data_IF_040155920741
#
_entry.id   IF_040155920741
#
_cell.length_a   1.000
_cell.length_b   1.000
_cell.length_c   1.000
_cell.angle_alpha   90.00
_cell.angle_beta   90.00
_cell.angle_gamma   90.00
#
_symmetry.space_group_name_H-M   'P 1'
#
loop_
_entity.id
_entity.type
_entity.pdbx_description
1 polymer ?
#
# COMPACT_ATOMS: atom_id res chain seq x y z
N UNK A 1 22.86 6.39 24.76
CA UNK A 1 22.76 7.17 23.50
C UNK A 1 21.33 6.79 23.31
N UNK A 2 20.65 7.47 23.22
CA UNK A 2 19.37 6.95 21.58
C UNK A 2 19.88 7.23 20.29
N UNK A 3 20.17 5.97 19.81
CA UNK A 3 20.09 6.30 18.35
C UNK A 3 18.62 6.35 17.64
N UNK A 4 19.53 7.20 16.45
CA UNK A 4 18.01 7.11 15.46
C UNK A 4 18.18 6.31 14.25
N UNK A 5 17.07 5.49 13.93
CA UNK A 5 17.24 4.56 12.54
C UNK A 5 16.36 4.27 11.97
N UNK A 6 16.09 4.65 10.51
CA UNK A 6 14.75 4.38 9.47
C UNK A 6 14.15 3.28 9.44
N UNK A 7 13.29 2.95 9.73
CA UNK A 7 12.45 1.47 9.25
C UNK A 7 12.65 1.31 8.07
N UNK A 8 13.24 0.27 7.44
CA UNK A 8 12.66 -0.73 5.90
C UNK A 8 12.02 -1.32 6.11
N UNK A 9 11.02 -1.77 5.11
CA UNK A 9 10.00 -2.53 4.69
C UNK A 9 10.60 -3.34 3.27
N UNK A 10 10.22 -4.20 3.80
CA UNK A 10 9.96 -5.41 2.59
C UNK A 10 8.82 -5.65 2.09
N UNK A 11 7.94 -5.47 0.98
CA UNK A 11 6.63 -6.12 1.18
C UNK A 11 6.60 -7.05 0.09
N UNK A 12 6.07 -8.10 -0.12
CA UNK A 12 5.47 -8.80 -1.31
C UNK A 12 3.61 -8.63 -1.61
N UNK A 13 3.72 -8.16 -2.70
CA UNK A 13 2.27 -8.33 -3.17
C UNK A 13 2.12 -9.66 -4.08
N UNK A 14 0.89 -10.26 -4.35
CA UNK A 14 0.45 -11.44 -4.48
C UNK A 14 -1.11 -10.80 -5.26
N UNK A 15 -1.44 -10.54 -6.56
CA UNK A 15 -2.73 -10.98 -7.07
C UNK A 15 -3.43 -11.58 -7.62
N UNK A 16 -4.42 -11.96 -6.41
CA UNK A 16 -5.19 -12.95 -6.77
C UNK A 16 -6.57 -12.42 -8.25
N UNK A 17 -5.68 -12.90 -9.31
CA UNK A 17 -6.90 -12.31 -10.71
C UNK A 17 -8.10 -12.78 -10.50
N UNK A 18 -8.52 -14.38 -10.06
CA UNK A 18 -9.89 -14.93 -10.05
C UNK A 18 -10.77 -14.22 -8.80
N UNK A 19 -10.87 -13.49 -8.39
CA UNK A 19 -11.27 -13.16 -7.41
C UNK A 19 -11.25 -11.48 -6.93
N UNK A 20 -10.33 -10.49 -7.98
CA UNK A 20 -10.31 -9.39 -7.62
C UNK A 20 -9.55 -8.65 -6.21
N UNK A 21 -9.06 -9.90 -5.52
CA UNK A 21 -8.55 -9.54 -4.13
C UNK A 21 -6.61 -9.85 -4.70
N UNK A 22 -6.53 -8.64 -3.86
CA UNK A 22 -4.91 -8.24 -3.61
C UNK A 22 -4.79 -8.75 -2.08
N UNK A 23 -3.28 -9.98 -2.42
CA UNK A 23 -2.96 -9.95 -1.14
C UNK A 23 -1.63 -9.15 -0.90
N UNK A 24 -1.58 -8.46 0.12
CA UNK A 24 -0.13 -7.69 0.40
C UNK A 24 0.16 -8.23 1.87
N UNK A 25 1.56 -8.83 1.67
CA UNK A 25 2.44 -9.25 2.53
C UNK A 25 3.38 -8.38 3.31
N UNK A 26 3.85 -7.92 3.92
CA UNK A 26 4.20 -6.85 4.90
C UNK A 26 5.47 -7.69 5.55
N UNK A 27 6.61 -7.12 5.65
CA UNK A 27 7.25 -7.35 6.88
C UNK A 27 8.64 -6.04 6.91
N UNK A 28 8.24 -5.74 8.32
CA UNK A 28 9.04 -4.42 8.76
C UNK A 28 10.52 -4.65 9.04
N UNK A 29 11.23 -4.45 8.30
CA UNK A 29 12.61 -4.43 9.47
C UNK A 29 13.49 -3.19 10.00
N UNK A 30 13.67 -3.24 10.83
CA UNK A 30 15.07 -1.96 11.47
C UNK A 30 16.30 -3.10 11.63
N UNK A 31 17.37 -2.32 11.29
CA UNK A 31 18.69 -2.74 10.34
C UNK A 31 18.41 -4.71 10.06
N UNK A 32 18.49 -5.46 11.01
CA UNK A 32 18.55 -7.07 10.56
C UNK A 32 17.22 -7.56 11.48
N UNK A 33 16.95 -7.08 12.74
CA UNK A 33 15.33 -7.43 13.35
C UNK A 33 14.11 -6.89 12.57
N UNK A 34 13.72 -8.06 12.50
CA UNK A 34 11.78 -8.14 11.96
C UNK A 34 11.56 -7.60 13.33
N UNK A 35 10.25 -6.65 12.42
CA UNK A 35 9.26 -5.99 13.52
C UNK A 35 7.77 -6.41 13.34
N UNK A 36 6.97 -6.63 14.24
CA UNK A 36 5.31 -6.79 13.67
C UNK A 36 5.07 -5.48 13.74
N UNK A 37 3.59 -5.45 12.98
CA UNK A 37 2.80 -4.34 12.77
C UNK A 37 2.11 -3.88 13.96
N UNK A 38 2.19 -4.87 14.97
CA UNK A 38 1.48 -4.23 16.48
C UNK A 38 2.67 -3.28 16.89
N UNK A 39 3.87 -3.71 17.00
CA UNK A 39 4.81 -3.17 17.59
C UNK A 39 4.79 -1.63 17.20
N UNK A 40 4.95 -1.61 15.51
CA UNK A 40 4.84 0.03 15.15
C UNK A 40 3.61 1.18 15.40
N UNK A 41 2.17 0.22 15.76
CA UNK A 41 1.41 0.43 16.07
C UNK A 41 1.20 1.18 17.38
N UNK A 42 2.07 0.40 18.31
CA UNK A 42 2.19 0.73 19.83
C UNK A 42 3.17 1.71 19.64
N UNK A 43 4.13 2.08 19.16
CA UNK A 43 5.15 2.99 18.85
C UNK A 43 4.51 4.07 18.57
N UNK A 44 3.60 4.47 17.33
CA UNK A 44 3.11 5.07 16.83
C UNK A 44 2.26 6.70 18.07
N UNK A 45 1.68 4.96 18.80
CA UNK A 45 0.17 5.61 19.51
C UNK A 45 0.72 6.50 20.63
N UNK A 46 2.17 6.08 21.28
CA UNK A 46 2.67 7.14 22.40
C UNK A 46 4.24 8.35 21.59
N UNK A 47 3.54 9.57 22.33
CA UNK A 47 4.55 10.65 21.45
C UNK A 47 5.86 10.49 21.64
N UNK A 48 6.15 9.88 22.58
CA UNK A 48 7.69 9.81 23.41
C UNK A 48 8.18 8.14 23.26
N UNK A 49 7.80 7.51 22.80
CA UNK A 49 7.95 5.98 22.29
C UNK A 49 9.43 5.85 21.95
N UNK A 50 9.80 4.73 22.58
CA UNK A 50 11.40 4.29 21.73
C UNK A 50 11.07 2.54 21.22
N UNK A 51 11.53 2.38 20.38
CA UNK A 51 11.44 0.74 19.72
C UNK A 51 12.94 0.10 20.79
N UNK A 52 12.28 -1.13 21.38
CA UNK A 52 13.68 -1.55 22.07
C UNK A 52 13.64 -3.13 21.36
N UNK A 53 15.27 -3.19 20.88
CA UNK A 53 15.73 -3.55 20.24
C UNK A 53 16.13 -5.18 21.02
N UNK A 54 16.82 -6.28 20.00
CA UNK A 54 16.65 -7.21 21.10
C UNK A 54 18.25 -7.52 21.98
N UNK A 55 18.67 -6.51 21.45
CA UNK A 55 19.96 -6.27 22.58
C UNK A 55 19.99 -4.95 23.68
N UNK A 56 18.42 -4.65 23.69
CA UNK A 56 18.48 -3.82 24.62
C UNK A 56 18.29 -2.19 24.59
N UNK A 57 19.18 -2.07 23.52
CA UNK A 57 19.13 -0.60 22.89
C UNK A 57 17.91 0.35 22.41
N UNK A 58 17.38 1.25 22.80
CA UNK A 58 16.42 2.17 22.62
C UNK A 58 16.96 3.15 21.07
N UNK A 59 15.44 3.02 20.38
CA UNK A 59 15.77 3.30 19.11
C UNK A 59 14.73 4.19 19.44
N UNK A 60 14.81 5.48 18.36
CA UNK A 60 13.70 6.34 17.57
C UNK A 60 13.67 6.26 16.13
N UNK A 61 12.67 6.24 15.35
CA UNK A 61 12.28 5.84 14.17
C UNK A 61 12.26 6.89 13.80
N UNK A 62 13.19 7.59 12.72
CA UNK A 62 13.26 8.81 11.79
C UNK A 62 12.37 9.16 10.59
N UNK A 63 11.84 7.84 10.24
CA UNK A 63 10.98 7.90 8.69
C UNK A 63 9.39 7.73 9.40
N UNK A 64 9.27 8.67 10.57
CA UNK A 64 7.82 8.56 11.07
C UNK A 64 6.66 8.69 10.76
N UNK A 65 6.54 9.51 9.71
CA UNK A 65 5.51 10.25 8.70
C UNK A 65 5.33 9.42 7.57
N UNK A 66 6.54 8.60 6.80
CA UNK A 66 6.06 8.02 6.18
C UNK A 66 5.89 6.40 6.76
N UNK A 67 6.05 6.23 7.97
CA UNK A 67 5.29 4.61 8.57
C UNK A 67 3.90 5.15 8.63
N UNK A 68 3.63 6.43 9.35
CA UNK A 68 2.08 6.34 9.68
C UNK A 68 1.44 6.36 8.76
N UNK A 69 1.69 7.40 7.06
CA UNK A 69 0.93 6.72 5.58
C UNK A 69 0.89 5.56 5.30
N UNK A 70 1.98 4.92 5.45
CA UNK A 70 1.91 3.51 5.22
C UNK A 70 0.92 2.51 6.08
N UNK A 71 1.15 3.09 7.48
CA UNK A 71 0.38 1.90 8.43
C UNK A 71 -1.45 2.57 8.37
N UNK A 72 -1.74 3.51 8.13
CA UNK A 72 -2.91 4.22 7.24
C UNK A 72 -3.87 3.55 6.17
N UNK A 73 -2.68 3.49 5.21
CA UNK A 73 -3.01 2.47 3.89
C UNK A 73 -3.29 0.81 4.07
N UNK A 74 -2.54 0.18 4.93
CA UNK A 74 -2.31 -1.37 5.19
C UNK A 74 -3.97 -1.37 6.49
N UNK A 75 -3.98 0.15 6.96
CA UNK A 75 -5.55 -0.14 7.83
C UNK A 75 -6.66 -0.40 6.83
N UNK A 76 -6.52 0.27 5.78
CA UNK A 76 -7.73 -0.05 4.40
C UNK A 76 -8.01 -1.33 4.12
N UNK A 77 -7.02 -2.14 4.43
CA UNK A 77 -6.93 -3.61 3.68
C UNK A 77 -7.18 -4.51 4.87
N UNK A 78 -8.07 -5.90 4.96
CA UNK A 78 -8.37 -6.23 6.05
C UNK A 78 -7.53 -7.31 6.22
N UNK A 79 -7.10 -7.40 7.53
CA UNK A 79 -6.22 -8.58 8.33
C UNK A 79 -6.56 -9.67 8.18
N UNK A 80 -5.59 -10.69 7.50
CA UNK A 80 -6.37 -12.22 7.30
C UNK A 80 -5.81 -12.80 8.34
N UNK A 81 -6.49 -14.20 8.72
CA UNK A 81 -6.03 -14.97 9.86
C UNK A 81 -4.78 -15.14 9.80
N UNK A 82 -3.40 -15.09 8.96
CA UNK A 82 -2.23 -14.99 9.07
C UNK A 82 -1.48 -13.88 9.11
N UNK A 83 -0.89 -13.52 10.57
CA UNK A 83 -0.21 -12.39 10.79
C UNK A 83 0.54 -11.88 9.54
N UNK A 84 0.35 -10.74 9.55
CA UNK A 84 1.24 -9.46 8.74
C UNK A 84 1.01 -9.56 6.97
N UNK A 85 -0.41 -10.17 6.31
CA UNK A 85 -0.76 -10.67 5.49
C UNK A 85 -2.55 -9.75 5.12
N UNK A 86 -2.76 -9.03 4.40
CA UNK A 86 -3.75 -7.71 4.14
C UNK A 86 -4.49 -8.54 3.17
N UNK A 87 -5.46 -8.33 3.16
CA UNK A 87 -6.72 -8.80 1.60
C UNK A 87 -6.84 -7.39 1.52
N UNK A 88 -7.42 -6.92 0.52
CA UNK A 88 -7.82 -5.81 0.06
C UNK A 88 -8.08 -5.34 -1.34
N UNK A 89 -9.09 -4.44 -2.06
CA UNK A 89 -9.42 -4.46 -3.13
C UNK A 89 -8.32 -4.27 -4.36
N UNK A 90 -8.45 -4.03 -5.76
CA UNK A 90 -7.47 -3.94 -6.81
C UNK A 90 -7.36 -2.11 -6.62
N UNK A 91 -8.01 -1.32 -5.78
CA UNK A 91 -8.40 -0.01 -6.33
C UNK A 91 -7.37 0.32 -5.37
N UNK A 92 -7.11 0.14 -4.28
CA UNK A 92 -5.92 0.61 -3.10
C UNK A 92 -4.82 0.25 -4.01
N UNK A 93 -4.18 -0.55 -4.71
CA UNK A 93 -3.34 -0.59 -5.66
C UNK A 93 -2.36 0.57 -5.91
N UNK A 94 -3.15 2.06 -6.15
CA UNK A 94 -2.61 3.05 -6.75
C UNK A 94 -2.04 3.55 -5.49
N UNK A 95 -2.72 3.30 -4.31
CA UNK A 95 -2.33 4.48 -3.54
C UNK A 95 -0.67 3.59 -2.59
N UNK A 96 -0.81 2.40 -2.70
CA UNK A 96 0.38 1.67 -2.26
C UNK A 96 1.50 1.74 -3.05
N UNK A 97 1.40 1.76 -4.71
CA UNK A 97 2.72 2.03 -5.73
C UNK A 97 3.14 2.96 -5.39
N UNK A 98 1.95 4.88 -5.14
CA UNK A 98 2.32 5.96 -5.04
C UNK A 98 3.25 6.27 -4.34
N UNK A 99 2.98 5.15 -2.65
CA UNK A 99 3.71 5.25 -1.24
C UNK A 99 4.68 4.71 -1.76
N UNK A 100 5.38 3.73 -2.45
CA UNK A 100 6.83 2.59 -2.52
C UNK A 100 7.20 3.23 -3.95
N UNK A 101 6.96 3.97 -4.60
CA UNK A 101 7.79 4.89 -5.59
C UNK A 101 8.21 5.51 -5.24
N UNK A 102 7.80 6.18 -3.58
CA UNK A 102 8.71 7.49 -3.31
C UNK A 102 9.44 7.02 -2.10
N UNK A 103 9.84 6.03 -1.97
CA UNK A 103 10.46 5.99 -0.52
C UNK A 103 11.77 5.04 -0.88
N UNK A 104 13.12 5.48 -0.18
CA UNK A 104 14.22 4.89 -0.62
C UNK A 104 14.25 2.93 0.09
N UNK A 105 13.34 3.76 1.21
CA UNK A 105 13.27 2.47 2.22
C UNK A 105 12.59 1.20 2.17
N UNK A 106 12.10 1.37 1.03
CA UNK A 106 10.72 0.49 0.66
C UNK A 106 11.46 -0.93 -0.30
N UNK A 107 11.21 -1.55 -0.37
CA UNK A 107 11.34 -2.95 -1.38
C UNK A 107 9.88 -3.39 -1.47
N UNK A 108 9.83 -3.47 -2.67
CA UNK A 108 8.42 -4.48 -3.07
C UNK A 108 9.01 -5.60 -3.84
N UNK A 109 8.29 -6.60 -3.90
CA UNK A 109 8.66 -7.74 -4.72
C UNK A 109 6.92 -7.97 -5.07
N UNK A 110 6.83 -8.08 -6.69
CA UNK A 110 5.94 -8.54 -7.01
C UNK A 110 5.73 -10.00 -7.39
N UNK A 111 4.41 -10.28 -7.06
CA UNK A 111 4.46 -11.92 -7.96
C UNK A 111 3.84 -11.64 -9.67
N UNK A 112 4.58 -12.67 -10.44
CA UNK A 112 4.13 -12.46 -11.50
C UNK A 112 2.76 -12.32 -12.16
N UNK A 113 2.09 -12.77 -11.80
CA UNK A 113 0.48 -12.35 -12.25
C UNK A 113 0.19 -10.93 -11.99
N UNK A 114 0.75 -9.81 -10.81
CA UNK A 114 0.40 -8.65 -11.17
C UNK A 114 1.45 -7.82 -12.00
N UNK A 115 2.54 -8.38 -12.26
CA UNK A 115 3.79 -7.79 -12.89
C UNK A 115 3.01 -8.10 -14.20
N UNK A 116 2.16 -8.71 -14.90
CA UNK A 116 1.56 -9.10 -16.22
C UNK A 116 0.65 -8.22 -15.88
N UNK A 117 -0.32 -7.67 -14.97
CA UNK A 117 -1.31 -6.81 -14.89
C UNK A 117 -0.84 -5.43 -14.72
N UNK A 118 -0.14 -5.26 -13.96
CA UNK A 118 0.70 -3.57 -14.41
C UNK A 118 1.26 -3.36 -16.23
N UNK A 119 2.00 -4.17 -16.69
CA UNK A 119 2.33 -3.84 -18.07
C UNK A 119 1.03 -4.15 -18.58
N UNK A 120 0.30 -5.21 -18.47
CA UNK A 120 -0.83 -5.19 -19.48
C UNK A 120 -1.74 -3.60 -19.48
N UNK A 121 -1.68 -2.95 -18.06
CA UNK A 121 -2.37 -1.51 -17.64
C UNK A 121 -1.48 -0.58 -18.23
N UNK A 122 -0.23 -0.44 -18.20
CA UNK A 122 0.86 0.05 -18.73
C UNK A 122 0.71 0.32 -20.61
N UNK A 123 0.56 -1.07 -21.26
CA UNK A 123 0.48 -0.96 -22.40
C UNK A 123 -1.11 -0.67 -22.95
N UNK A 124 -2.04 -0.98 -22.37
CA UNK A 124 -3.28 -0.19 -22.25
C UNK A 124 -3.61 1.41 -22.62
N UNK A 125 -2.70 2.10 -21.11
CA UNK A 125 -2.47 3.44 -21.02
C UNK A 125 -1.48 4.08 -22.45
N UNK A 126 -0.23 3.25 -22.68
CA UNK A 126 0.80 3.99 -23.80
C UNK A 126 -0.05 3.43 -24.96
N UNK A 127 -0.75 2.62 -25.54
CA UNK A 127 -1.88 2.17 -26.38
C UNK A 127 -2.84 3.49 -26.61
N UNK A 128 -3.74 3.74 -25.53
CA UNK A 128 -4.45 5.07 -25.67
C UNK A 128 -3.91 5.94 -25.90
N UNK A 129 -2.50 6.62 -25.57
CA UNK A 129 -2.10 7.59 -26.10
C UNK A 129 -2.52 8.92 -25.26
N UNK A 130 -2.73 9.35 -23.67
CA UNK A 130 -2.53 10.40 -23.36
C UNK A 130 -4.36 10.62 -23.60
N UNK A 131 -5.28 10.15 -24.34
CA UNK A 131 -6.64 10.33 -23.93
C UNK A 131 -7.01 9.11 -22.49
N UNK A 132 -7.46 9.72 -21.91
CA UNK A 132 -8.58 10.17 -20.88
C UNK A 132 -9.51 10.01 -21.95
N UNK A 133 -10.11 9.41 -22.35
CA UNK A 133 -11.51 9.82 -23.21
C UNK A 133 -12.31 10.01 -21.98
N UNK A 134 -12.55 11.66 -22.39
CA UNK A 134 -14.20 11.60 -21.01
C UNK A 134 -15.19 10.47 -21.82
N UNK A 135 -15.63 9.92 -20.97
CA UNK A 135 -16.74 8.41 -21.14
C UNK A 135 -17.56 9.42 -21.02
N UNK A 136 -18.75 10.14 -22.01
CA UNK A 136 -19.57 10.75 -22.42
C UNK A 136 -20.49 9.35 -22.44
N UNK A 137 -21.55 9.56 -21.19
CA UNK A 137 -22.69 8.77 -20.94
C UNK A 137 -23.08 9.15 -22.02
N UNK A 138 -23.73 7.46 -22.73
CA UNK A 138 -24.38 7.44 -23.61
C UNK A 138 -26.02 8.08 -23.29
N UNK A 139 -26.76 8.70 -24.56
CA UNK A 139 -27.72 9.59 -23.86
C UNK A 139 -28.90 8.86 -22.92
N UNK A 140 -29.14 7.34 -23.42
CA UNK A 140 -29.63 6.40 -23.02
C UNK A 140 -30.03 6.42 -21.41
N UNK A 141 -28.37 5.87 -21.30
CA UNK A 141 -27.63 5.57 -19.91
C UNK A 141 -27.84 6.53 -18.60
N UNK A 142 -27.95 7.88 -19.34
CA UNK A 142 -28.17 9.22 -18.41
C UNK A 142 -29.79 9.09 -18.00
N UNK A 143 -30.75 8.79 -18.78
CA UNK A 143 -31.94 8.94 -18.64
C UNK A 143 -32.27 8.05 -16.41
N UNK A 144 -31.21 7.01 -16.38
CA UNK A 144 -31.46 6.01 -15.57
C UNK A 144 -30.35 5.89 -14.69
N UNK A 145 -29.32 6.57 -14.71
CA UNK A 145 -27.89 7.35 -13.62
C UNK A 145 -28.96 8.49 -12.99
N UNK A 146 -28.56 8.54 -10.93
CA UNK A 146 -28.51 9.14 -10.46
C UNK A 146 -27.59 10.57 -10.70
N UNK A 147 -27.83 11.65 -10.25
CA UNK A 147 -26.95 12.58 -9.97
C UNK A 147 -25.55 12.68 -9.79
N UNK A 148 -25.18 11.90 -8.80
CA UNK A 148 -23.64 11.10 -8.46
C UNK A 148 -23.19 10.22 -9.01
N UNK A 149 -23.95 9.34 -9.71
CA UNK A 149 -23.47 8.23 -10.24
C UNK A 149 -22.33 8.65 -11.65
N UNK A 150 -23.34 9.98 -12.21
CA UNK A 150 -22.74 10.86 -13.01
C UNK A 150 -21.13 11.65 -12.99
N UNK A 151 -20.80 12.26 -11.80
CA UNK A 151 -20.31 12.62 -11.24
C UNK A 151 -18.97 11.94 -10.99
N UNK A 152 -19.24 10.37 -10.70
CA UNK A 152 -18.12 9.64 -10.14
C UNK A 152 -17.54 9.11 -12.18
N UNK A 153 -18.13 9.44 -13.34
CA UNK A 153 -17.48 8.65 -14.18
C UNK A 153 -16.88 10.18 -15.16
N UNK A 154 -16.38 11.77 -14.64
CA UNK A 154 -16.00 12.12 -14.86
C UNK A 154 -14.33 12.88 -13.88
#
# INVERSE_FOLDING_TARGET
MIDSENIKLETFLDLKIKNNLLNLEVEFFIEKSKISINELQQYLKHKDSYLKKDNGTLIKIENEDEIKRLISIINKFKETKKTNIFEGKLYHVAELENIFANSKEYKIKYDNGYKKFLNEIELFLKEKNNNIMDIKIPPYLKKHLRNYQIDGVG
#
